data_IF_811021654614
#
_entry.id   IF_811021654614
#
_cell.length_a   1.000
_cell.length_b   1.000
_cell.length_c   1.000
_cell.angle_alpha   90.00
_cell.angle_beta   90.00
_cell.angle_gamma   90.00
#
_symmetry.space_group_name_H-M   'P 1'
#
loop_
_entity.id
_entity.type
_entity.pdbx_description
1 polymer ?
#
# COMPACT_ATOMS: atom_id res chain seq x y z
N UNK A 1 28.88 -28.88 32.27
CA UNK A 1 27.98 -29.91 31.97
C UNK A 1 26.45 -29.48 32.16
N UNK A 2 26.01 -28.70 31.30
CA UNK A 2 25.12 -29.20 30.42
C UNK A 2 24.31 -30.27 30.13
N UNK A 3 23.04 -30.23 31.04
CA UNK A 3 22.03 -30.71 30.33
C UNK A 3 20.68 -30.54 30.89
N UNK A 4 20.78 -29.59 31.17
CA UNK A 4 18.89 -28.53 31.47
C UNK A 4 18.54 -27.22 30.26
N UNK A 5 19.33 -27.47 29.10
CA UNK A 5 19.18 -25.92 28.52
C UNK A 5 18.15 -26.41 27.48
N UNK A 6 17.15 -27.73 27.67
CA UNK A 6 16.46 -28.13 26.23
C UNK A 6 14.90 -27.93 26.72
N UNK A 7 14.22 -27.62 27.17
CA UNK A 7 12.83 -27.66 27.27
C UNK A 7 12.16 -25.57 27.43
N UNK A 8 12.77 -24.85 27.01
CA UNK A 8 12.62 -23.07 27.29
C UNK A 8 12.02 -22.62 26.11
N UNK A 9 12.48 -22.91 25.02
CA UNK A 9 12.34 -22.01 23.73
C UNK A 9 11.61 -23.16 22.75
N UNK A 10 9.96 -23.17 22.75
CA UNK A 10 9.17 -23.61 21.47
C UNK A 10 7.66 -22.60 21.77
N UNK A 11 7.60 -21.70 22.40
CA UNK A 11 6.23 -21.01 22.64
C UNK A 11 6.40 -19.64 22.89
N UNK A 12 6.13 -18.55 21.51
CA UNK A 12 5.99 -17.52 22.00
C UNK A 12 7.95 -17.40 20.58
N UNK A 13 6.85 -16.73 19.27
CA UNK A 13 7.20 -15.60 18.52
C UNK A 13 6.68 -15.88 17.50
N UNK A 14 5.74 -14.43 16.85
CA UNK A 14 5.90 -14.10 15.83
C UNK A 14 4.42 -15.04 14.85
N UNK A 15 3.02 -15.12 15.15
CA UNK A 15 2.53 -14.35 14.44
C UNK A 15 2.91 -13.43 13.50
N UNK A 16 3.39 -13.17 12.61
CA UNK A 16 3.57 -12.02 11.55
C UNK A 16 2.48 -12.37 10.54
N UNK A 17 1.28 -11.84 10.99
CA UNK A 17 -0.22 -11.50 10.01
C UNK A 17 0.13 -10.14 9.66
N UNK A 18 1.29 -9.90 8.91
CA UNK A 18 0.64 -8.81 8.09
C UNK A 18 1.68 -9.59 6.37
N UNK A 19 1.01 -8.55 5.38
CA UNK A 19 1.16 -9.15 3.90
C UNK A 19 0.47 -9.63 3.24
N UNK A 20 -0.72 -9.54 3.50
CA UNK A 20 -1.84 -9.95 2.45
C UNK A 20 -1.41 -9.23 0.79
N UNK A 21 -1.06 -8.25 0.82
CA UNK A 21 -0.37 -7.53 -0.21
C UNK A 21 0.91 -8.07 -1.16
N UNK A 22 2.15 -8.36 -0.01
CA UNK A 22 3.36 -8.42 -0.19
C UNK A 22 3.53 -9.73 -0.65
N UNK A 23 2.72 -10.70 0.12
CA UNK A 23 2.64 -11.71 0.01
C UNK A 23 2.00 -12.56 -1.67
N UNK A 24 1.00 -11.81 -1.75
CA UNK A 24 0.28 -12.12 -3.25
C UNK A 24 1.45 -11.46 -4.26
N UNK A 25 1.92 -10.56 -4.36
CA UNK A 25 2.81 -10.12 -4.83
C UNK A 25 4.20 -10.42 -5.36
N UNK A 26 4.47 -10.75 -4.20
CA UNK A 26 5.72 -11.62 -4.46
C UNK A 26 5.47 -13.31 -5.10
N UNK A 27 4.65 -13.82 -4.75
CA UNK A 27 3.85 -15.17 -5.33
C UNK A 27 3.52 -15.24 -7.17
N UNK A 28 3.48 -13.67 -6.92
CA UNK A 28 3.10 -13.19 -8.54
C UNK A 28 4.53 -13.20 -9.44
N UNK A 29 5.20 -12.93 -8.55
CA UNK A 29 6.53 -12.59 -9.04
C UNK A 29 7.49 -13.81 -9.58
N UNK A 30 7.51 -14.38 -8.07
CA UNK A 30 8.15 -15.88 -8.03
C UNK A 30 7.66 -16.99 -9.49
N UNK A 31 6.38 -16.90 -9.34
CA UNK A 31 5.56 -17.22 -10.80
C UNK A 31 6.42 -16.91 -11.95
N UNK A 32 6.64 -15.50 -12.10
CA UNK A 32 7.20 -15.09 -13.10
C UNK A 32 8.60 -15.14 -13.32
N UNK A 33 9.45 -15.67 -12.63
CA UNK A 33 10.63 -16.00 -12.24
C UNK A 33 10.94 -14.70 -12.67
N UNK A 34 10.89 -13.72 -11.59
CA UNK A 34 11.54 -12.52 -11.65
C UNK A 34 12.26 -12.46 -11.04
N UNK A 35 13.65 -11.57 -11.22
CA UNK A 35 14.37 -11.46 -10.33
C UNK A 35 15.21 -10.28 -10.33
N UNK A 36 16.03 -9.95 -9.48
CA UNK A 36 16.60 -8.56 -9.44
C UNK A 36 15.65 -7.56 -9.69
N UNK A 37 16.55 -5.91 -10.49
CA UNK A 37 15.76 -5.17 -11.01
C UNK A 37 14.10 -5.20 -11.17
N UNK A 38 13.90 -6.93 -12.48
CA UNK A 38 12.70 -6.75 -12.75
C UNK A 38 11.59 -7.35 -11.41
N UNK A 39 12.37 -7.78 -10.85
CA UNK A 39 11.85 -8.58 -9.19
C UNK A 39 10.65 -6.83 -8.48
N UNK A 40 11.72 -6.37 -8.39
CA UNK A 40 11.52 -4.89 -7.60
C UNK A 40 10.57 -3.84 -8.41
N UNK A 41 10.58 -3.87 -9.65
CA UNK A 41 9.78 -3.13 -10.62
C UNK A 41 8.16 -3.60 -10.40
N UNK A 42 8.23 -5.44 -10.57
CA UNK A 42 7.01 -6.00 -10.43
C UNK A 42 6.49 -6.07 -9.71
N UNK A 43 7.46 -6.11 -8.24
CA UNK A 43 6.83 -5.55 -7.09
C UNK A 43 5.33 -4.03 -6.79
N UNK A 44 6.63 -3.37 -7.08
CA UNK A 44 6.30 -1.97 -6.64
C UNK A 44 5.28 -1.36 -7.69
N UNK A 45 4.89 -2.41 -8.70
CA UNK A 45 3.79 -1.99 -10.05
C UNK A 45 2.25 -3.10 -9.08
N UNK A 46 2.97 -3.75 -8.48
CA UNK A 46 1.72 -4.37 -8.34
C UNK A 46 1.15 -4.49 -7.20
N UNK A 47 2.29 -3.72 -6.07
CA UNK A 47 1.71 -2.95 -4.80
C UNK A 47 0.75 -1.85 -4.95
N UNK A 48 0.96 -0.85 -6.34
CA UNK A 48 0.17 0.27 -6.74
C UNK A 48 -0.90 -0.62 -7.20
N UNK A 49 -1.01 -1.28 -7.72
CA UNK A 49 -2.04 -1.95 -8.23
C UNK A 49 -3.31 -2.76 -7.33
N UNK A 50 -2.48 -3.55 -6.34
CA UNK A 50 -3.43 -3.56 -5.27
C UNK A 50 -4.12 -2.80 -4.70
N UNK A 51 -3.25 -1.80 -4.37
CA UNK A 51 -3.68 -0.12 -3.43
C UNK A 51 -4.86 0.54 -4.56
N UNK A 52 -4.75 0.17 -5.96
CA UNK A 52 -5.79 0.67 -6.28
C UNK A 52 -7.27 -0.11 -6.62
N UNK A 53 -6.57 -1.07 -6.41
CA UNK A 53 -8.18 -2.50 -6.56
C UNK A 53 -8.59 -2.17 -5.20
N UNK A 54 -8.16 -2.34 -4.35
CA UNK A 54 -8.69 -2.18 -2.78
C UNK A 54 -9.48 -0.67 -2.76
N UNK A 55 -8.89 0.56 -3.28
CA UNK A 55 -9.70 1.52 -3.37
C UNK A 55 -10.74 1.25 -4.23
N UNK A 56 -10.81 0.81 -5.09
CA UNK A 56 -11.71 0.04 -6.34
C UNK A 56 -12.67 -0.10 -5.72
N UNK A 57 -12.61 -1.27 -4.65
CA UNK A 57 -13.35 -1.82 -3.87
C UNK A 57 -14.11 -1.48 -2.95
N UNK A 58 -13.80 -0.75 -2.45
CA UNK A 58 -14.16 0.75 -1.08
C UNK A 58 -15.02 1.59 -1.63
N UNK A 59 -14.74 2.44 -3.01
CA UNK A 59 -15.27 3.14 -3.60
C UNK A 59 -16.80 2.50 -4.45
N UNK A 60 -16.35 1.29 -4.53
CA UNK A 60 -18.06 0.67 -5.32
C UNK A 60 -18.84 0.45 -4.11
N UNK A 61 -18.35 -0.41 -3.10
CA UNK A 61 -19.50 -0.51 -1.76
C UNK A 61 -19.66 1.04 -1.36
N UNK A 62 -19.44 2.02 -1.42
CA UNK A 62 -19.83 3.17 -1.12
C UNK A 62 -20.22 3.88 -2.75
N UNK A 63 -20.69 3.23 -3.38
CA UNK A 63 -20.85 3.70 -4.59
C UNK A 63 -22.81 2.94 -4.84
N UNK A 64 -22.56 1.77 -4.06
CA UNK A 64 -24.02 0.98 -4.10
C UNK A 64 -25.11 1.25 -2.52
N UNK A 65 -24.14 1.79 -1.24
CA UNK A 65 -24.26 2.64 -0.11
C UNK A 65 -24.89 3.85 -0.76
N UNK A 66 -24.97 4.56 -1.83
CA UNK A 66 -25.29 5.68 -1.94
C UNK A 66 -26.60 4.99 -3.30
N UNK A 67 -26.98 3.35 -3.70
CA UNK A 67 -27.22 2.97 -4.97
C UNK A 67 -27.21 4.48 -6.21
N UNK A 68 -26.03 4.38 -6.55
CA UNK A 68 -25.34 4.73 -7.61
C UNK A 68 -25.21 4.42 -8.83
N UNK A 69 -25.79 4.21 -9.75
CA UNK A 69 -25.84 3.40 -10.72
C UNK A 69 -25.69 3.95 -12.62
N UNK A 70 -25.23 3.01 -13.41
CA UNK A 70 -24.78 3.36 -14.55
C UNK A 70 -23.37 4.64 -14.70
N UNK A 71 -23.53 5.66 -15.21
CA UNK A 71 -22.39 6.80 -15.58
C UNK A 71 -22.25 7.39 -14.14
N UNK A 72 -23.43 7.45 -13.09
CA UNK A 72 -23.25 8.16 -11.68
C UNK A 72 -22.33 7.16 -11.38
N UNK A 73 -22.53 6.04 -10.87
CA UNK A 73 -21.53 5.00 -10.36
C UNK A 73 -20.28 5.39 -10.60
N UNK A 74 -20.16 5.62 -12.08
CA UNK A 74 -18.58 5.25 -12.95
C UNK A 74 -17.95 6.70 -12.41
N UNK A 75 -18.79 7.82 -12.34
CA UNK A 75 -18.23 9.37 -12.24
C UNK A 75 -17.54 9.05 -10.75
N UNK A 76 -18.58 8.80 -9.43
CA UNK A 76 -18.27 8.13 -8.50
C UNK A 76 -17.05 7.49 -7.76
N UNK A 77 -17.37 6.81 -8.84
CA UNK A 77 -15.98 5.59 -8.15
C UNK A 77 -14.78 6.10 -8.79
N UNK A 78 -14.71 6.57 -10.13
CA UNK A 78 -13.71 7.22 -10.10
C UNK A 78 -13.07 8.16 -9.57
N UNK A 79 -14.02 8.89 -9.06
CA UNK A 79 -13.57 10.32 -8.27
C UNK A 79 -12.89 9.90 -6.97
N UNK A 80 -13.57 8.94 -6.15
CA UNK A 80 -13.48 8.20 -5.20
C UNK A 80 -12.26 7.70 -5.59
N UNK A 81 -11.77 6.68 -6.16
CA UNK A 81 -10.60 6.08 -6.21
C UNK A 81 -9.51 7.21 -6.27
N UNK A 82 -9.28 7.80 -7.23
CA UNK A 82 -8.83 8.92 -7.47
C UNK A 82 -8.18 9.97 -6.19
N UNK A 83 -9.29 10.13 -4.99
CA UNK A 83 -9.24 10.85 -3.76
C UNK A 83 -8.52 10.37 -2.69
N UNK A 84 -8.91 8.48 -2.75
CA UNK A 84 -8.06 7.47 -2.01
C UNK A 84 -6.54 7.39 -2.69
N UNK A 85 -6.54 7.40 -3.47
CA UNK A 85 -5.13 7.37 -3.81
C UNK A 85 -4.20 8.92 -3.56
N UNK A 86 -5.23 9.43 -4.21
CA UNK A 86 -4.00 11.23 -3.08
C UNK A 86 -3.97 11.10 -1.79
N UNK A 87 -5.34 10.93 -1.54
CA UNK A 87 -5.13 10.76 0.39
C UNK A 87 -4.12 9.65 0.90
N UNK A 88 -3.95 8.32 0.06
CA UNK A 88 -2.86 7.75 0.79
C UNK A 88 -1.47 8.18 0.01
N UNK A 89 -1.44 8.76 -0.57
CA UNK A 89 0.01 9.21 -1.39
C UNK A 89 0.65 10.22 -0.22
N UNK A 90 -0.54 11.47 0.70
CA UNK A 90 -0.28 11.99 0.97
C UNK A 90 -0.20 11.99 2.05
N UNK A 91 -0.84 10.71 3.09
CA UNK A 91 -0.57 10.53 4.55
C UNK A 91 1.22 9.73 3.83
N UNK A 92 1.26 8.78 3.28
CA UNK A 92 2.87 8.39 3.05
C UNK A 92 4.08 9.54 2.97
N UNK A 93 3.49 10.74 2.20
CA UNK A 93 4.49 11.39 2.19
C UNK A 93 4.69 12.64 3.13
N UNK A 94 4.14 12.96 3.95
CA UNK A 94 3.66 13.56 5.14
C UNK A 94 4.51 12.85 6.11
N UNK A 95 4.38 11.34 6.53
CA UNK A 95 5.59 10.63 7.29
C UNK A 95 6.67 10.48 6.53
N UNK A 96 6.91 10.46 5.35
CA UNK A 96 8.41 10.42 4.98
C UNK A 96 9.18 12.07 4.83
N UNK A 97 7.83 12.88 4.81
CA UNK A 97 9.04 14.70 5.44
C UNK A 97 9.15 14.59 6.76
N UNK A 98 8.07 13.87 7.86
CA UNK A 98 8.49 13.79 9.29
C UNK A 98 9.90 13.10 9.80
N UNK A 99 10.08 12.07 8.81
CA UNK A 99 11.29 11.41 9.35
C UNK A 99 12.37 12.43 8.67
N UNK A 100 12.42 13.09 7.47
CA UNK A 100 13.36 13.85 7.46
C UNK A 100 13.44 15.02 8.21
N UNK A 101 12.73 14.98 9.23
CA UNK A 101 12.06 16.99 10.09
C UNK A 101 12.00 17.87 9.54
N UNK A 102 11.25 17.60 8.04
CA UNK A 102 10.64 18.75 7.57
C UNK A 102 9.97 19.62 8.12
N UNK A 103 9.19 20.92 8.53
CA UNK A 103 8.26 21.32 8.89
C UNK A 103 8.34 22.50 8.04
N UNK A 104 6.70 23.66 8.26
CA UNK A 104 6.54 24.89 7.71
C UNK A 104 6.87 25.01 6.20
N UNK A 105 7.13 25.59 5.08
CA UNK A 105 7.63 25.55 3.46
C UNK A 105 8.23 24.68 3.38
N UNK A 106 9.08 23.75 4.04
CA UNK A 106 10.30 23.01 3.51
C UNK A 106 8.93 21.54 3.68
N UNK A 107 8.37 21.61 4.42
CA UNK A 107 7.83 20.35 4.30
C UNK A 107 6.48 20.69 3.36
N UNK A 108 5.89 21.44 3.33
CA UNK A 108 4.60 21.46 2.41
C UNK A 108 5.38 21.43 0.37
N UNK A 109 5.87 21.54 0.46
CA UNK A 109 7.02 21.76 -0.73
C UNK A 109 6.96 20.27 -1.36
N UNK A 110 7.72 19.52 -0.23
CA UNK A 110 8.60 18.24 -0.13
C UNK A 110 6.76 17.39 -0.15
N UNK A 111 5.78 17.43 0.27
CA UNK A 111 4.83 16.96 0.34
C UNK A 111 4.35 17.00 -0.97
N UNK A 112 3.32 18.09 -1.40
CA UNK A 112 3.50 18.26 -2.86
C UNK A 112 3.73 17.85 -4.04
N UNK A 113 5.57 17.93 -3.73
CA UNK A 113 5.92 17.09 -4.88
C UNK A 113 6.01 16.26 -4.95
N UNK A 114 6.11 15.06 -3.97
CA UNK A 114 6.16 13.83 -2.99
C UNK A 114 4.61 12.97 -4.02
N UNK A 115 3.70 13.47 -3.42
CA UNK A 115 2.51 13.41 -3.66
C UNK A 115 2.07 13.21 -5.65
N UNK A 116 2.69 14.26 -5.81
CA UNK A 116 2.59 14.53 -7.82
C UNK A 116 3.07 12.91 -8.14
N UNK A 117 4.27 13.20 -7.58
CA UNK A 117 5.25 11.85 -8.06
C UNK A 117 4.77 10.28 -7.88
N UNK A 118 4.19 9.88 -6.76
CA UNK A 118 3.74 8.91 -6.20
C UNK A 118 1.98 8.81 -6.55
N UNK A 119 1.74 9.82 -7.50
CA UNK A 119 0.33 9.65 -8.26
C UNK A 119 0.35 9.70 -9.58
N UNK A 120 1.75 9.58 -10.12
CA UNK A 120 2.15 9.45 -11.72
C UNK A 120 2.02 8.23 -11.92
#
# INVERSE_FOLDING_TARGET
MMKTIFALMAALLFSQTAFAADGACEARAAEKKLAGAAKNSFMQKCERDAKTNEAMKVCDGKAAEKKLSGAAKTSFTRKCVNDTMVSNAQMACESKAAEKKLSGAAKNSFTKKCVTDSTK
#
